data_IF_982552522045
#
_entry.id   IF_982552522045
#
_cell.length_a   1.000
_cell.length_b   1.000
_cell.length_c   1.000
_cell.angle_alpha   90.00
_cell.angle_beta   90.00
_cell.angle_gamma   90.00
#
_symmetry.space_group_name_H-M   'P 1'
#
loop_
_entity.id
_entity.type
_entity.pdbx_description
1 polymer ?
#
# COMPACT_ATOMS: atom_id res chain seq x y z
N UNK A 1 0.76 15.79 4.21
CA UNK A 1 1.95 15.96 5.70
C UNK A 1 2.79 17.25 4.87
N UNK A 2 3.07 18.37 6.04
CA UNK A 2 4.32 19.35 5.42
C UNK A 2 5.62 19.15 6.24
N UNK A 3 6.67 19.29 5.40
CA UNK A 3 7.84 19.32 6.28
C UNK A 3 8.27 20.56 6.98
N UNK A 4 8.16 20.69 8.07
CA UNK A 4 9.13 21.96 9.10
C UNK A 4 10.32 22.27 9.13
N UNK A 5 11.04 22.58 8.61
CA UNK A 5 12.40 22.53 8.41
C UNK A 5 13.41 23.23 9.41
N UNK A 6 12.71 24.51 10.38
CA UNK A 6 13.62 24.70 11.31
C UNK A 6 13.49 23.78 12.27
N UNK A 7 12.19 23.03 12.19
CA UNK A 7 12.26 21.67 13.97
C UNK A 7 12.84 20.47 13.19
N UNK A 8 12.93 20.22 11.91
CA UNK A 8 13.11 18.90 11.26
C UNK A 8 12.30 18.04 11.63
N UNK A 9 10.77 18.42 11.59
CA UNK A 9 9.72 17.59 11.64
C UNK A 9 8.98 17.66 10.51
N UNK A 10 8.02 16.12 10.19
CA UNK A 10 7.22 16.57 9.02
C UNK A 10 5.73 16.34 10.47
N UNK A 11 4.64 17.35 10.03
CA UNK A 11 3.65 17.55 10.88
C UNK A 11 2.37 17.22 9.60
N UNK A 12 1.72 16.33 10.13
CA UNK A 12 0.26 15.78 10.00
C UNK A 12 -1.14 16.75 10.09
N UNK A 13 -1.59 16.92 9.32
CA UNK A 13 -2.44 17.81 9.06
C UNK A 13 -3.92 17.23 9.07
N UNK A 14 -4.87 16.56 10.03
CA UNK A 14 -5.84 15.88 9.63
C UNK A 14 -7.34 17.40 9.84
N UNK A 15 -7.70 17.41 8.53
CA UNK A 15 -8.99 18.31 8.65
C UNK A 15 -9.59 17.86 7.34
N UNK A 16 -11.21 18.12 7.61
CA UNK A 16 -12.09 17.94 6.59
C UNK A 16 -12.57 18.65 5.37
N UNK A 17 -11.72 19.91 5.54
CA UNK A 17 -11.43 21.33 4.95
C UNK A 17 -10.07 21.09 3.90
N UNK A 18 -9.26 19.85 4.32
CA UNK A 18 -8.34 19.23 3.15
C UNK A 18 -8.60 18.45 2.05
N UNK A 19 -9.46 18.01 2.76
CA UNK A 19 -10.23 17.02 1.27
C UNK A 19 -10.46 17.59 -0.10
N UNK A 20 -9.99 17.39 -0.78
CA UNK A 20 -10.41 18.29 -2.51
C UNK A 20 -11.65 17.58 -2.43
N UNK A 21 -12.42 18.73 -3.28
CA UNK A 21 -13.67 18.77 -4.09
C UNK A 21 -13.87 17.78 -5.59
N UNK A 22 -12.45 17.54 -5.73
CA UNK A 22 -12.10 16.38 -7.28
C UNK A 22 -11.56 16.12 -7.10
N UNK A 23 -10.77 14.42 -7.49
CA UNK A 23 -9.88 13.99 -7.80
C UNK A 23 -9.58 13.66 -9.42
N UNK A 24 -8.83 13.54 -9.95
CA UNK A 24 -8.71 13.02 -11.63
C UNK A 24 -7.60 11.82 -11.93
N UNK A 25 -7.78 11.32 -11.91
CA UNK A 25 -6.54 9.78 -12.25
C UNK A 25 -7.04 10.15 -13.83
N UNK A 26 -5.79 10.53 -14.54
CA UNK A 26 -4.88 10.40 -15.69
C UNK A 26 -3.92 9.31 -16.06
N UNK A 27 -3.95 8.42 -16.35
CA UNK A 27 -2.63 7.77 -16.71
C UNK A 27 -1.68 8.02 -17.84
N UNK A 28 -2.18 9.15 -18.29
CA UNK A 28 -0.91 10.05 -19.27
C UNK A 28 0.17 10.56 -18.35
N UNK A 29 -0.61 10.97 -17.14
CA UNK A 29 0.21 11.58 -16.21
C UNK A 29 1.53 11.00 -15.53
N UNK A 30 0.94 9.71 -15.78
CA UNK A 30 2.10 8.67 -15.37
C UNK A 30 2.72 7.69 -16.02
N UNK A 31 3.09 8.18 -17.52
CA UNK A 31 3.53 7.11 -18.27
C UNK A 31 4.85 7.40 -18.43
N UNK A 32 5.56 8.50 -17.54
CA UNK A 32 6.81 9.30 -18.03
C UNK A 32 7.34 9.01 -16.78
N UNK A 33 6.94 8.41 -15.79
CA UNK A 33 7.67 7.58 -14.37
C UNK A 33 8.71 6.60 -14.84
N UNK A 34 10.03 6.53 -14.47
CA UNK A 34 11.05 5.56 -14.68
C UNK A 34 10.49 4.41 -13.65
N UNK A 35 10.31 2.85 -14.05
CA UNK A 35 10.21 1.88 -13.55
C UNK A 35 10.31 1.74 -12.20
N UNK A 36 12.00 2.24 -11.72
CA UNK A 36 12.01 2.32 -10.02
C UNK A 36 10.74 3.28 -9.55
N UNK A 37 10.84 4.13 -9.64
CA UNK A 37 9.87 5.25 -8.97
C UNK A 37 8.32 4.39 -9.07
N UNK A 38 8.20 3.85 -10.36
CA UNK A 38 6.54 3.06 -10.49
C UNK A 38 6.57 1.62 -9.27
N UNK A 39 7.75 0.94 -9.29
CA UNK A 39 8.02 0.03 -8.40
C UNK A 39 7.85 0.66 -6.89
N UNK A 40 8.34 1.83 -6.35
CA UNK A 40 8.52 2.14 -4.94
C UNK A 40 6.95 2.85 -5.16
N UNK A 41 5.96 3.36 -5.76
CA UNK A 41 4.62 4.10 -5.39
C UNK A 41 3.86 2.93 -5.29
N UNK A 42 4.15 1.99 -6.20
CA UNK A 42 2.98 0.62 -6.38
C UNK A 42 3.35 -0.04 -4.99
N UNK A 43 4.40 0.22 -4.70
CA UNK A 43 4.71 -0.95 -3.42
C UNK A 43 4.08 -0.31 -1.26
N UNK A 44 4.40 1.53 -2.38
CA UNK A 44 3.53 2.59 -1.08
C UNK A 44 2.26 1.97 -1.07
N UNK A 45 1.30 2.18 -2.30
CA UNK A 45 0.03 1.76 -2.71
C UNK A 45 -0.12 0.74 -2.03
N UNK A 46 0.50 -0.76 -2.04
CA UNK A 46 0.46 -2.27 -1.75
C UNK A 46 0.30 -2.09 0.33
N UNK A 47 1.47 -1.18 0.51
CA UNK A 47 1.88 -1.05 2.33
C UNK A 47 0.30 -0.07 2.72
N UNK A 48 -0.02 0.73 2.00
CA UNK A 48 -0.97 1.22 2.27
C UNK A 48 -2.23 0.47 2.61
N UNK A 49 -2.43 -0.37 1.73
CA UNK A 49 -3.74 -1.56 1.36
C UNK A 49 -3.56 -2.67 2.98
N UNK A 50 -2.57 -3.53 2.61
CA UNK A 50 -1.80 -3.69 3.71
C UNK A 50 -2.72 -3.72 4.69
N UNK A 51 -1.49 -2.12 5.27
CA UNK A 51 -1.84 -1.97 6.97
C UNK A 51 -2.81 -1.42 7.13
N UNK A 52 -3.64 -0.84 6.05
CA UNK A 52 -4.93 -0.16 6.51
C UNK A 52 -6.02 -1.63 6.63
N UNK A 53 -5.52 -2.89 6.24
CA UNK A 53 -7.08 -4.10 6.49
C UNK A 53 -6.51 -5.09 7.57
N UNK A 54 -4.92 -4.61 7.69
CA UNK A 54 -4.34 -5.66 9.61
C UNK A 54 -4.55 -4.52 10.68
N UNK A 55 -4.62 -3.27 10.38
CA UNK A 55 -4.46 -2.03 11.58
C UNK A 55 -5.85 -2.26 12.57
N UNK A 56 -5.80 -1.89 13.82
CA UNK A 56 -6.54 -1.87 14.64
C UNK A 56 -8.27 -1.42 13.94
N UNK A 57 -7.80 0.15 13.18
CA UNK A 57 -8.95 0.80 12.77
C UNK A 57 -9.67 -0.12 11.32
N UNK A 58 -9.27 -1.02 11.07
CA UNK A 58 -9.62 -1.72 10.33
C UNK A 58 -11.33 -1.52 10.45
N UNK A 59 -11.69 -1.99 9.23
CA UNK A 59 -13.59 -1.53 8.90
C UNK A 59 -14.00 -2.43 7.55
N UNK A 60 -14.97 -2.75 7.48
CA UNK A 60 -15.65 -3.28 6.49
C UNK A 60 -15.33 -2.49 5.03
N UNK A 61 -15.27 -1.21 4.92
CA UNK A 61 -15.18 -0.40 4.14
C UNK A 61 -13.66 -0.13 3.55
N UNK A 62 -12.81 0.30 4.50
CA UNK A 62 -11.43 -0.26 4.07
C UNK A 62 -10.72 -1.65 3.48
N UNK A 63 -11.34 -2.37 4.07
CA UNK A 63 -11.37 -3.52 4.32
C UNK A 63 -11.51 -4.70 2.66
N UNK A 64 -12.64 -3.88 1.94
CA UNK A 64 -13.18 -3.88 0.90
C UNK A 64 -12.28 -3.21 -0.25
N UNK A 65 -11.93 -1.88 0.13
CA UNK A 65 -11.00 -1.09 -0.62
C UNK A 65 -9.53 -1.83 -0.64
N UNK A 66 -9.08 -1.87 0.59
CA UNK A 66 -7.92 -2.24 0.50
C UNK A 66 -7.61 -4.14 -0.60
N UNK A 67 -8.86 -4.61 0.42
CA UNK A 67 -8.53 -5.90 -1.26
C UNK A 67 -8.40 -5.78 -2.23
N UNK A 68 -9.23 -4.68 -2.95
CA UNK A 68 -9.48 -4.63 -4.12
C UNK A 68 -8.19 -4.09 -4.82
N UNK A 69 -7.53 -3.16 -4.15
CA UNK A 69 -6.44 -2.28 -4.16
C UNK A 69 -5.17 -3.43 -4.27
N UNK A 70 -5.13 -3.68 -3.02
CA UNK A 70 -4.27 -5.36 -3.56
C UNK A 70 -3.94 -6.01 -4.67
N UNK A 71 -5.87 -6.81 -5.09
CA UNK A 71 -5.54 -7.75 -6.55
C UNK A 71 -5.05 -6.43 -7.30
N UNK A 72 -5.58 -5.59 -7.49
CA UNK A 72 -5.25 -4.64 -8.90
C UNK A 72 -3.64 -4.58 -8.43
N UNK A 73 -3.31 -4.29 -7.92
CA UNK A 73 -1.46 -4.16 -7.97
C UNK A 73 -0.63 -5.47 -7.97
N UNK A 74 -1.01 -6.21 -7.57
CA UNK A 74 -0.60 -7.67 -7.78
C UNK A 74 -0.69 -8.62 -9.35
N UNK A 75 -1.27 -7.98 -9.84
CA UNK A 75 -1.94 -8.47 -11.27
C UNK A 75 -1.51 -7.28 -11.85
N UNK A 76 -1.19 -6.11 -11.63
CA UNK A 76 -0.74 -4.93 -12.69
C UNK A 76 0.73 -4.21 -12.96
N UNK A 77 1.09 -4.81 -11.42
CA UNK A 77 2.30 -3.89 -11.23
C UNK A 77 3.90 -4.60 -11.87
N UNK A 78 3.85 -5.72 -12.20
CA UNK A 78 4.92 -6.33 -12.38
C UNK A 78 4.60 -5.74 -14.04
N UNK A 79 3.52 -5.97 -14.54
CA UNK A 79 3.27 -6.11 -16.39
C UNK A 79 3.56 -4.14 -16.46
N UNK A 80 3.33 -3.10 -15.42
CA UNK A 80 3.49 -1.79 -15.97
C UNK A 80 5.00 -2.33 -15.61
N UNK A 81 5.70 -2.85 -15.13
CA UNK A 81 7.23 -2.26 -14.69
C UNK A 81 8.22 -3.20 -16.20
N UNK A 82 7.59 -4.07 -16.87
CA UNK A 82 7.90 -4.35 -17.70
C UNK A 82 7.89 -3.61 -19.19
N UNK A 83 6.34 -2.90 -19.40
CA UNK A 83 5.56 -2.53 -20.39
C UNK A 83 5.58 -1.28 -19.35
N UNK A 84 6.13 0.12 -19.86
CA UNK A 84 5.81 1.32 -19.24
C UNK A 84 4.54 2.08 -19.43
N UNK A 85 4.41 2.02 -20.68
CA UNK A 85 4.16 2.62 -21.83
C UNK A 85 2.53 2.01 -22.05
N UNK A 86 2.11 0.74 -20.49
CA UNK A 86 0.65 0.07 -20.59
C UNK A 86 -0.30 1.65 -20.03
N UNK A 87 -0.97 1.79 -21.40
CA UNK A 87 -1.98 2.81 -20.37
C UNK A 87 -3.18 2.26 -19.42
N UNK A 88 -3.55 0.85 -19.77
CA UNK A 88 -4.49 0.68 -18.86
C UNK A 88 -4.04 -0.02 -17.62
N UNK A 89 -2.91 -1.00 -17.59
CA UNK A 89 -2.06 -1.39 -16.97
C UNK A 89 -1.90 0.07 -15.51
N UNK A 90 -1.13 1.38 -16.18
CA UNK A 90 -0.64 2.52 -15.60
C UNK A 90 -2.17 2.82 -14.80
N UNK A 91 -3.32 2.95 -15.22
CA UNK A 91 -4.78 3.07 -14.73
C UNK A 91 -5.31 2.25 -13.44
N UNK A 92 -5.09 1.07 -13.89
CA UNK A 92 -5.30 0.30 -12.36
C UNK A 92 -4.76 0.29 -11.28
N UNK A 93 -3.24 0.79 -11.70
CA UNK A 93 -2.73 1.06 -10.91
C UNK A 93 -2.69 2.70 -10.20
N UNK A 94 -3.37 3.56 -10.73
CA UNK A 94 -3.50 5.05 -10.36
C UNK A 94 -4.87 4.47 -9.38
N UNK A 95 -5.72 3.62 -9.82
CA UNK A 95 -7.11 3.16 -9.49
C UNK A 95 -6.50 2.36 -8.27
N UNK A 96 -5.53 1.24 -8.08
CA UNK A 96 -5.21 0.94 -6.57
C UNK A 96 -5.08 1.64 -6.00
N UNK A 97 -4.11 2.46 -6.25
CA UNK A 97 -3.39 3.78 -5.26
C UNK A 97 -4.45 4.89 -4.04
N UNK A 98 -5.74 4.99 -5.60
CA UNK A 98 -7.07 5.45 -4.77
C UNK A 98 -8.04 5.07 -4.03
N UNK A 99 -7.81 3.30 -4.19
CA UNK A 99 -8.52 2.48 -3.10
C UNK A 99 -7.63 2.38 -1.67
N UNK A 100 -6.19 2.28 -2.20
CA UNK A 100 -5.35 2.53 -0.94
C UNK A 100 -5.79 3.89 0.19
N UNK A 101 -6.08 4.87 -0.76
CA UNK A 101 -5.84 5.92 -0.23
C UNK A 101 -7.29 6.60 0.27
N UNK A 102 -7.95 5.42 0.07
CA UNK A 102 -9.14 5.55 0.79
C UNK A 102 -9.34 4.81 1.52
N UNK A 103 -8.99 3.37 1.45
CA UNK A 103 -8.84 2.50 2.68
C UNK A 103 -7.64 3.02 4.38
N UNK A 104 -7.02 3.85 3.83
CA UNK A 104 -6.13 3.88 4.75
C UNK A 104 -6.97 5.25 5.64
N UNK A 105 -7.05 5.79 4.87
CA UNK A 105 -8.30 7.58 5.41
C UNK A 105 -9.12 7.00 6.08
N UNK A 106 -9.53 6.04 6.22
CA UNK A 106 -10.41 5.32 6.53
C UNK A 106 -10.30 4.59 8.23
N UNK A 107 -9.00 3.96 8.37
CA UNK A 107 -8.36 2.85 8.98
C UNK A 107 -6.97 3.24 9.48
N UNK A 108 -6.16 4.30 9.13
CA UNK A 108 -4.87 4.55 9.12
C UNK A 108 -4.01 3.95 8.74
N UNK A 109 -2.59 3.85 9.21
CA UNK A 109 -1.55 2.57 8.69
C UNK A 109 -0.76 2.35 9.77
N UNK A 110 0.02 1.31 9.84
CA UNK A 110 0.75 0.85 11.17
C UNK A 110 2.47 1.22 11.19
N UNK A 111 2.70 -0.30 11.52
CA UNK A 111 4.14 0.04 12.07
C UNK A 111 5.77 0.13 10.72
N UNK A 112 4.30 -0.37 9.78
CA UNK A 112 5.51 -0.24 8.46
C UNK A 112 5.77 1.41 7.96
N UNK A 113 4.67 2.05 8.00
CA UNK A 113 4.62 3.82 7.91
C UNK A 113 5.39 4.47 9.14
N UNK A 114 5.29 4.01 10.41
CA UNK A 114 5.94 4.39 11.59
C UNK A 114 7.39 4.39 11.24
N UNK A 115 7.63 3.28 11.21
CA UNK A 115 9.17 2.91 11.01
C UNK A 115 9.71 3.13 9.85
N UNK A 116 9.08 3.40 8.83
CA UNK A 116 9.64 3.87 7.51
C UNK A 116 9.81 5.54 7.37
N UNK A 117 8.71 6.09 8.04
CA UNK A 117 8.78 7.93 8.40
C UNK A 117 9.69 8.21 9.38
N UNK A 118 10.45 7.42 10.25
CA UNK A 118 12.05 7.26 11.07
C UNK A 118 13.04 7.34 10.42
N UNK A 119 12.77 5.98 9.25
CA UNK A 119 14.25 5.77 8.45
C UNK A 119 14.13 6.90 7.76
N UNK A 120 13.41 7.63 6.74
CA UNK A 120 13.29 8.08 5.84
C UNK A 120 13.69 9.69 6.52
N UNK A 121 13.44 10.12 7.30
CA UNK A 121 14.07 11.34 8.06
C UNK A 121 14.85 10.94 8.45
N UNK A 122 15.69 9.95 8.94
CA UNK A 122 17.51 9.96 9.73
C UNK A 122 18.25 9.69 8.21
N UNK A 123 17.84 8.84 7.12
CA UNK A 123 18.63 8.22 6.35
C UNK A 123 18.37 9.31 4.84
N UNK A 124 17.33 10.05 4.88
CA UNK A 124 17.29 10.77 3.31
C UNK A 124 16.53 9.73 2.16
N UNK A 125 16.21 8.86 2.81
CA UNK A 125 15.16 7.86 1.23
C UNK A 125 14.55 7.86 1.05
N UNK A 126 14.24 7.50 0.00
CA UNK A 126 12.54 7.88 -0.59
C UNK A 126 11.43 7.05 -0.02
N UNK A 127 10.50 7.61 0.16
CA UNK A 127 9.30 7.30 1.20
C UNK A 127 8.96 5.68 0.68
N UNK A 128 8.47 5.59 -0.45
CA UNK A 128 8.43 4.25 -0.97
C UNK A 128 8.87 2.94 -0.95
N UNK A 129 10.32 3.16 -0.78
CA UNK A 129 11.50 2.32 -0.35
C UNK A 129 11.52 1.74 1.43
N UNK A 130 11.76 3.17 1.86
CA UNK A 130 11.24 2.31 3.36
C UNK A 130 10.40 1.60 3.45
N UNK A 131 8.71 1.98 3.08
CA UNK A 131 8.01 1.20 3.37
C UNK A 131 8.26 -0.41 2.85
N UNK A 132 8.76 -0.46 1.48
CA UNK A 132 9.43 -1.53 1.26
C UNK A 132 10.27 -1.94 1.45
N UNK A 133 11.10 -1.90 2.38
CA UNK A 133 11.74 -2.45 3.38
C UNK A 133 11.49 -3.41 4.44
N UNK A 134 10.49 -2.69 5.44
CA UNK A 134 9.88 -3.25 6.27
C UNK A 134 8.58 -3.96 5.93
N UNK A 135 7.74 -3.71 5.88
CA UNK A 135 7.07 -4.41 5.02
C UNK A 135 6.98 -5.86 5.14
N UNK A 136 8.07 -6.79 4.59
CA UNK A 136 8.23 -8.52 5.49
C UNK A 136 8.42 -8.86 6.48
N UNK A 137 9.37 -7.49 7.24
CA UNK A 137 9.30 -7.97 8.61
C UNK A 137 8.48 -7.39 9.64
N UNK A 138 7.71 -6.32 9.31
CA UNK A 138 6.47 -6.20 9.64
C UNK A 138 5.42 -7.35 9.90
N UNK A 139 5.43 -7.64 8.69
CA UNK A 139 4.29 -8.81 8.37
C UNK A 139 4.64 -10.34 9.37
N UNK A 140 5.72 -10.30 9.83
CA UNK A 140 6.51 -11.14 10.03
C UNK A 140 6.44 -10.94 11.83
N UNK A 141 6.31 -9.72 12.28
CA UNK A 141 6.69 -9.42 13.29
C UNK A 141 4.75 -9.74 14.00
N UNK A 142 3.86 -9.08 13.06
CA UNK A 142 2.64 -9.02 13.38
C UNK A 142 1.60 -10.16 13.29
N UNK A 143 2.52 -11.52 12.46
CA UNK A 143 2.07 -12.54 12.56
C UNK A 143 1.66 -13.47 14.01
N UNK A 144 2.25 -13.36 14.78
CA UNK A 144 1.81 -13.68 16.47
C UNK A 144 0.17 -13.75 16.76
N UNK A 145 0.17 -12.52 16.20
CA UNK A 145 -1.61 -11.51 16.54
C UNK A 145 -2.55 -11.40 15.41
N UNK A 146 -1.52 -11.49 14.59
CA UNK A 146 -2.75 -11.11 13.07
C UNK A 146 -2.69 -11.97 11.99
N UNK A 147 -1.75 -13.23 12.53
CA UNK A 147 -1.96 -14.30 11.39
C UNK A 147 -3.45 -14.52 10.72
N UNK A 148 -4.18 -14.62 11.29
CA UNK A 148 -5.56 -15.07 10.15
C UNK A 148 -5.59 -13.88 9.59
N UNK A 149 -6.19 -12.56 9.82
CA UNK A 149 -6.03 -11.41 8.97
C UNK A 149 -4.68 -11.55 7.58
N UNK A 150 -3.86 -11.66 8.51
CA UNK A 150 -2.89 -11.72 6.97
C UNK A 150 -2.87 -12.87 6.21
N UNK A 151 -3.09 -14.12 6.70
CA UNK A 151 -3.55 -15.37 5.74
C UNK A 151 -4.75 -14.66 4.67
N UNK A 152 -5.71 -13.77 5.18
CA UNK A 152 -6.81 -13.35 4.28
C UNK A 152 -5.94 -12.84 2.79
N UNK A 153 -5.35 -12.04 3.17
CA UNK A 153 -4.21 -10.98 2.28
C UNK A 153 -3.92 -11.87 1.07
N UNK A 154 -3.77 -13.55 1.40
CA UNK A 154 -3.04 -14.41 0.27
C UNK A 154 -3.96 -14.26 -0.90
N UNK A 155 -5.09 -14.23 -0.60
CA UNK A 155 -6.55 -14.13 -1.86
C UNK A 155 -6.17 -13.19 -3.19
N UNK A 156 -6.22 -11.94 -2.51
CA UNK A 156 -5.74 -10.67 -3.44
C UNK A 156 -4.67 -10.59 -4.12
N UNK A 157 -3.44 -11.52 -3.33
CA UNK A 157 -1.89 -11.46 -3.81
C UNK A 157 -1.90 -12.42 -4.63
N UNK A 158 -2.27 -13.72 -5.02
CA UNK A 158 -2.02 -15.39 -5.05
C UNK A 158 -3.12 -15.44 -5.60
N UNK A 159 -4.33 -15.35 -5.95
CA UNK A 159 -5.28 -15.22 -6.10
C UNK A 159 -6.25 -16.83 -5.78
N UNK A 160 -6.85 -17.12 -6.10
CA UNK A 160 -8.28 -17.92 -6.23
C UNK A 160 -7.54 -19.61 -5.52
N UNK A 161 -7.06 -20.12 -6.40
CA UNK A 161 -6.41 -21.41 -6.71
C UNK A 161 -5.16 -22.02 -5.42
N UNK A 162 -4.31 -20.57 -5.42
CA UNK A 162 -3.26 -20.64 -4.36
C UNK A 162 -4.04 -20.93 -3.14
N UNK A 163 -4.42 -19.81 -2.67
CA UNK A 163 -5.60 -19.92 -1.56
C UNK A 163 -6.23 -20.88 -1.13
N UNK A 164 -7.09 -21.21 -2.00
CA UNK A 164 -7.74 -22.57 -2.22
C UNK A 164 -6.91 -23.50 -1.53
N UNK A 165 -5.98 -23.84 -2.32
CA UNK A 165 -4.90 -25.16 -1.76
C UNK A 165 -3.91 -24.83 -0.71
N UNK A 166 -3.58 -23.90 -0.02
CA UNK A 166 -3.12 -23.67 1.09
C UNK A 166 -3.67 -24.00 2.04
N UNK A 167 -3.23 -24.74 3.08
CA UNK A 167 -4.38 -24.61 4.36
C UNK A 167 -4.36 -23.35 5.76
N UNK A 168 -5.38 -23.45 5.97
CA UNK A 168 -5.35 -22.01 6.62
C UNK A 168 -4.58 -21.55 7.69
N UNK A 169 -4.15 -22.77 8.41
CA UNK A 169 -2.96 -22.05 9.32
C UNK A 169 -1.22 -22.05 8.61
N UNK A 170 -1.44 -22.09 7.21
CA UNK A 170 0.12 -21.83 6.44
C UNK A 170 -0.56 -20.36 5.77
N UNK A 171 -1.46 -20.57 5.60
CA UNK A 171 -1.84 -18.45 4.82
C UNK A 171 -1.33 -17.28 5.12
N UNK A 172 -0.83 -17.65 6.51
CA UNK A 172 0.07 -16.18 7.15
C UNK A 172 1.21 -16.31 5.98
N UNK A 173 1.83 -17.32 6.10
CA UNK A 173 3.25 -18.00 5.88
C UNK A 173 3.51 -17.39 4.56
N UNK A 174 2.62 -17.92 3.78
CA UNK A 174 2.41 -17.84 2.54
C UNK A 174 1.92 -16.87 1.33
N UNK A 175 1.32 -15.86 2.57
CA UNK A 175 0.92 -13.85 1.88
C UNK A 175 1.98 -13.38 2.38
#
# INVERSE_FOLDING_TARGET
VVSDTQKNVKLAFASYYLMPHAAILDPRMTLTLPPHLTAMTGMDALTHCVEAYTCMAANPLSDAYASAGIKKISENLFNVLENPNDSQGRLELAQASTMAGIAFSNSMVGLVHSLGHALGAVAHLPHGLCMNLFLPYVLEYNKQVNGKKIGELLLPLAGADIYAQTPATQRADRA
#
